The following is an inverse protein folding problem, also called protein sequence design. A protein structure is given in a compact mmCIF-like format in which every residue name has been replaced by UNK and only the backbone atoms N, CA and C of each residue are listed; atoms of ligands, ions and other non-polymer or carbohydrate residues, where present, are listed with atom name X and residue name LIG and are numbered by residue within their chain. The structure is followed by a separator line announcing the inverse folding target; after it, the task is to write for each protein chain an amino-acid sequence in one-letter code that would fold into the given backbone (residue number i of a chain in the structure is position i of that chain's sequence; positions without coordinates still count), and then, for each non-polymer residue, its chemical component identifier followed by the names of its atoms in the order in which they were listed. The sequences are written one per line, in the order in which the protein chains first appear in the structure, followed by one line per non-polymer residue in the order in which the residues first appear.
data_IF_563269683480
#
_entry.id   IF_563269683480
#
_cell.length_a   1.000
_cell.length_b   1.000
_cell.length_c   1.000
_cell.angle_alpha   90.00
_cell.angle_beta   90.00
_cell.angle_gamma   90.00
#
_symmetry.space_group_name_H-M   'P 1'
#
loop_
_entity.id
_entity.type
_entity.pdbx_description
1 polymer ?
#
# COMPACT_ATOMS: atom_id res chain seq x y z
N UNK A 1 -5.93 -3.05 -2.47
CA UNK A 1 -6.18 -2.39 -1.57
C UNK A 1 -5.98 -3.18 -0.06
N UNK A 2 -6.70 -4.57 -0.10
CA UNK A 2 -6.59 -5.42 0.81
C UNK A 2 -5.68 -5.82 1.76
N UNK A 3 -4.43 -5.75 1.53
CA UNK A 3 -2.83 -5.48 1.68
C UNK A 3 -2.57 -4.34 2.38
N UNK A 4 -2.33 -3.65 1.47
CA UNK A 4 -2.31 -2.31 1.53
C UNK A 4 -3.00 -1.94 3.42
N UNK A 5 -4.37 -1.54 3.33
CA UNK A 5 -5.26 -1.91 4.40
C UNK A 5 -4.71 -2.70 5.80
N UNK A 6 -4.30 -3.65 5.85
CA UNK A 6 -3.62 -4.66 6.53
C UNK A 6 -2.54 -4.26 7.19
N UNK A 7 -1.75 -4.04 6.58
CA UNK A 7 -0.27 -3.16 7.08
C UNK A 7 -0.42 -1.89 7.50
N UNK A 8 -1.38 -1.48 7.08
CA UNK A 8 -1.52 -0.23 7.64
C UNK A 8 -2.42 0.06 9.21
N UNK A 9 -3.88 -1.11 9.26
CA UNK A 9 -4.67 -0.77 10.52
C UNK A 9 -3.12 -1.31 11.78
N UNK A 10 -2.47 -1.87 11.80
CA UNK A 10 -1.23 -2.06 12.93
C UNK A 10 -0.95 -1.20 13.07
N UNK A 11 -0.67 0.16 12.32
CA UNK A 11 -0.57 1.72 13.02
C UNK A 11 -1.54 2.78 13.27
N UNK A 12 -0.49 4.01 13.72
CA UNK A 12 -1.96 5.06 14.08
C UNK A 12 -1.88 5.83 12.98
N UNK A 13 -1.29 5.26 11.81
CA UNK A 13 -1.22 6.41 10.53
C UNK A 13 -3.01 6.33 9.86
N UNK A 14 -3.73 5.37 9.43
CA UNK A 14 -5.27 5.45 8.73
C UNK A 14 -5.87 6.48 10.07
N UNK A 15 -5.13 6.81 11.09
CA UNK A 15 -6.87 7.10 12.05
C UNK A 15 -6.42 8.98 11.78
N UNK A 16 -5.45 9.44 11.28
CA UNK A 16 -5.14 10.18 12.12
C UNK A 16 -5.45 10.94 10.48
N UNK A 17 -5.73 12.29 10.44
CA UNK A 17 -6.80 13.90 9.63
C UNK A 17 -5.12 14.02 8.88
N UNK A 18 -4.85 13.49 7.03
CA UNK A 18 -3.50 13.60 6.73
C UNK A 18 -3.99 13.43 5.56
N UNK A 19 -3.32 14.04 5.09
CA UNK A 19 -3.23 13.45 2.99
C UNK A 19 -2.76 12.27 3.06
N UNK A 20 -2.12 11.47 3.69
CA UNK A 20 -2.18 9.86 3.55
C UNK A 20 -3.41 9.09 3.79
N UNK A 21 -4.59 9.62 4.06
CA UNK A 21 -6.30 9.26 3.92
C UNK A 21 -7.02 9.82 3.53
N UNK A 22 -6.87 11.61 2.55
CA UNK A 22 -7.25 11.77 1.52
C UNK A 22 -8.06 12.81 2.29
N UNK A 23 -7.56 13.54 3.60
CA UNK A 23 -8.17 14.47 4.45
C UNK A 23 -7.82 15.88 4.09
N UNK A 24 -7.28 16.27 2.84
CA UNK A 24 -6.66 17.66 2.91
C UNK A 24 -7.47 18.07 1.97
N UNK A 25 -8.01 17.49 0.97
CA UNK A 25 -9.64 18.30 0.63
C UNK A 25 -11.02 17.73 0.65
N UNK A 26 -11.87 18.91 0.18
CA UNK A 26 -13.23 18.05 0.40
C UNK A 26 -13.81 17.24 -0.16
N UNK A 27 -14.66 16.41 -0.67
CA UNK A 27 -14.69 15.70 -1.30
C UNK A 27 -14.32 14.60 -1.79
N UNK A 28 -12.54 14.15 -1.25
CA UNK A 28 -11.74 13.35 -1.47
C UNK A 28 -12.36 12.33 -1.01
N UNK A 29 -12.44 10.64 -1.95
CA UNK A 29 -12.55 9.55 -1.16
C UNK A 29 -11.33 9.58 0.16
N UNK A 30 -11.93 8.64 1.40
CA UNK A 30 -10.90 8.96 2.56
C UNK A 30 -10.13 7.51 2.52
N UNK A 31 -9.14 7.34 1.69
CA UNK A 31 -8.42 5.50 1.60
C UNK A 31 -7.25 5.79 1.74
N UNK A 32 -6.67 5.04 2.02
CA UNK A 32 -5.27 4.88 2.62
C UNK A 32 -4.71 4.39 1.80
N UNK A 33 -3.55 5.33 0.60
CA UNK A 33 -2.80 4.72 0.19
C UNK A 33 -1.84 4.70 0.13
N UNK A 34 -0.72 4.61 0.92
CA UNK A 34 1.08 4.47 1.28
C UNK A 34 1.18 2.93 1.42
N UNK A 35 1.93 2.26 1.01
CA UNK A 35 2.25 1.03 1.59
C UNK A 35 3.48 0.98 2.76
N UNK A 36 3.01 0.86 4.19
CA UNK A 36 3.50 1.12 5.20
C UNK A 36 4.39 -0.24 6.04
N UNK A 37 4.78 -1.22 5.34
CA UNK A 37 5.38 -2.44 5.70
C UNK A 37 6.71 -2.28 5.61
N UNK A 38 6.97 -1.36 4.57
CA UNK A 38 8.54 -0.57 4.65
C UNK A 38 9.32 -0.63 3.39
N UNK A 39 11.02 -0.42 3.21
CA UNK A 39 11.16 -0.14 1.43
C UNK A 39 11.77 -1.43 1.92
N UNK A 40 12.46 -2.27 2.88
CA UNK A 40 13.00 -3.56 2.67
C UNK A 40 11.93 -5.10 2.33
N UNK A 41 10.77 -4.65 2.98
CA UNK A 41 9.78 -6.16 2.86
C UNK A 41 9.27 -5.41 1.30
N UNK A 42 9.14 -4.20 0.66
CA UNK A 42 8.89 -3.59 -0.47
C UNK A 42 9.33 -4.48 -1.44
N UNK A 43 10.88 -4.35 -1.23
CA UNK A 43 12.13 -4.77 -2.33
C UNK A 43 11.95 -6.25 -2.09
N UNK A 44 11.70 -6.91 -1.03
CA UNK A 44 11.74 -8.49 -0.89
C UNK A 44 10.20 -8.70 -2.15
N UNK A 45 9.03 -8.42 -1.80
CA UNK A 45 8.28 -8.78 -2.72
C UNK A 45 8.33 -8.58 -4.29
N UNK A 46 8.84 -7.64 -4.82
CA UNK A 46 9.39 -7.47 -6.03
C UNK A 46 10.32 -8.57 -6.41
N UNK A 47 10.95 -8.80 -5.53
CA UNK A 47 12.40 -9.55 -6.10
C UNK A 47 11.86 -11.42 -6.41
N UNK A 48 10.84 -11.43 -5.17
CA UNK A 48 9.80 -12.36 -5.35
C UNK A 48 9.14 -12.64 -6.46
N UNK A 49 8.59 -11.44 -6.87
CA UNK A 49 7.31 -11.15 -7.66
C UNK A 49 8.32 -11.66 -9.05
N UNK A 50 9.77 -11.13 -9.06
CA UNK A 50 10.21 -11.09 -10.62
C UNK A 50 10.71 -12.62 -10.34
N UNK A 51 10.94 -13.43 -9.85
CA UNK A 51 11.51 -14.72 -9.86
C UNK A 51 10.66 -15.63 -9.88
N UNK A 52 9.42 -15.20 -9.49
CA UNK A 52 8.06 -16.00 -9.58
C UNK A 52 7.90 -15.96 -11.30
N UNK A 53 8.05 -15.37 -12.13
CA UNK A 53 7.82 -15.03 -13.47
C UNK A 53 7.04 -13.59 -13.57
N UNK A 54 7.35 -13.15 -13.04
CA UNK A 54 6.14 -12.00 -12.63
C UNK A 54 4.70 -11.94 -12.03
N UNK A 55 4.66 -13.16 -11.31
CA UNK A 55 3.17 -13.11 -10.95
C UNK A 55 2.33 -12.15 -10.48
N UNK A 56 1.31 -12.43 -11.52
CA UNK A 56 0.48 -11.28 -11.74
C UNK A 56 0.21 -10.46 -12.93
N UNK A 57 0.72 -10.89 -13.20
CA UNK A 57 1.08 -10.11 -14.90
C UNK A 57 0.83 -10.90 -16.45
N UNK A 58 0.36 -10.62 -16.91
CA UNK A 58 0.28 -11.33 -18.21
C UNK A 58 1.42 -10.75 -19.62
N UNK A 59 2.38 -11.30 -19.65
CA UNK A 59 3.35 -11.51 -20.54
C UNK A 59 2.94 -11.49 -21.98
N UNK A 60 3.09 -11.04 -22.99
CA UNK A 60 2.93 -11.32 -24.27
C UNK A 60 4.41 -10.66 -24.99
#
# INVERSE_FOLDING_TARGET
MAHVNEVADGTPYPRANSWYVGADSPGKPRVFMPYVAGVGVYRKLCDEIATDGYRGLKLS
#
